data_IF_606030721009
#
_entry.id   IF_606030721009
#
_cell.length_a   1.000
_cell.length_b   1.000
_cell.length_c   1.000
_cell.angle_alpha   90.00
_cell.angle_beta   90.00
_cell.angle_gamma   90.00
#
_symmetry.space_group_name_H-M   'P 1'
#
loop_
_entity.id
_entity.type
_entity.pdbx_description
1 polymer ?
#
# COMPACT_ATOMS: atom_id res chain seq x y z
N UNK A 1 18.82 12.21 8.20
CA UNK A 1 17.71 12.14 7.29
C UNK A 1 16.79 12.98 7.50
N UNK A 2 15.84 13.68 6.09
CA UNK A 2 14.74 14.50 6.05
C UNK A 2 13.89 14.21 6.99
N UNK A 3 13.27 14.90 7.70
CA UNK A 3 11.53 14.96 8.17
C UNK A 3 10.67 15.21 7.18
N UNK A 4 9.49 14.70 6.67
CA UNK A 4 8.30 14.63 6.00
C UNK A 4 7.44 15.33 6.89
N UNK A 5 6.91 15.97 6.23
CA UNK A 5 5.42 16.55 6.06
C UNK A 5 4.53 15.65 5.69
N UNK A 6 3.21 15.00 6.50
CA UNK A 6 2.24 14.50 5.74
C UNK A 6 1.82 14.51 4.43
N UNK A 7 1.95 16.34 3.83
CA UNK A 7 1.32 15.70 2.33
C UNK A 7 2.42 15.57 1.58
N UNK A 8 3.42 15.50 1.83
CA UNK A 8 4.69 14.78 0.98
C UNK A 8 4.73 13.27 1.16
N UNK A 9 3.71 12.80 2.06
CA UNK A 9 4.36 11.60 2.45
C UNK A 9 3.44 10.09 1.51
N UNK A 10 3.35 9.17 1.24
CA UNK A 10 1.97 8.10 0.55
C UNK A 10 2.55 6.87 1.44
N UNK A 11 1.43 6.56 2.06
CA UNK A 11 1.15 5.29 2.79
C UNK A 11 0.69 4.16 1.90
N UNK A 12 1.26 3.29 0.91
CA UNK A 12 0.58 2.37 0.42
C UNK A 12 0.72 0.70 0.44
N UNK A 13 -0.09 0.25 0.50
CA UNK A 13 0.07 -1.68 0.84
C UNK A 13 0.00 -2.08 -0.92
N UNK A 14 0.72 -2.89 -0.61
CA UNK A 14 0.62 -3.84 -2.11
C UNK A 14 0.26 -5.53 -1.48
N UNK A 15 -1.14 -5.48 -1.62
CA UNK A 15 -1.80 -6.81 -1.49
C UNK A 15 -2.69 -7.22 -2.43
N UNK A 16 -3.37 -8.68 -2.50
CA UNK A 16 -3.68 -9.63 -3.99
C UNK A 16 -3.27 -11.06 -3.61
N UNK A 17 -4.00 -12.13 -4.36
CA UNK A 17 -3.66 -13.73 -4.34
C UNK A 17 -2.09 -14.05 -4.29
N UNK A 18 -2.21 -15.09 -3.88
CA UNK A 18 -0.36 -15.46 -4.21
C UNK A 18 -0.42 -15.82 -5.44
N UNK A 19 0.58 -15.53 -5.78
CA UNK A 19 1.22 -15.42 -7.32
C UNK A 19 1.17 -14.14 -7.93
N UNK A 20 0.53 -13.28 -7.51
CA UNK A 20 -0.19 -12.18 -8.35
C UNK A 20 0.96 -11.05 -8.63
N UNK A 21 2.11 -11.66 -8.00
CA UNK A 21 3.39 -10.26 -8.60
C UNK A 21 3.42 -9.10 -7.35
N UNK A 22 3.08 -9.44 -6.27
CA UNK A 22 3.07 -8.27 -5.04
C UNK A 22 4.73 -8.26 -4.71
N UNK A 23 5.20 -9.28 -4.70
CA UNK A 23 6.88 -9.04 -4.00
C UNK A 23 7.82 -8.46 -5.47
N UNK A 24 7.26 -8.56 -6.86
CA UNK A 24 8.19 -8.38 -7.61
C UNK A 24 7.57 -6.99 -7.75
N UNK A 25 6.39 -6.68 -7.75
CA UNK A 25 5.89 -4.81 -7.89
C UNK A 25 6.83 -4.18 -6.75
N UNK A 26 6.95 -4.49 -5.86
CA UNK A 26 7.78 -3.99 -4.45
C UNK A 26 9.22 -3.70 -4.54
N UNK A 27 9.46 -5.00 -5.78
CA UNK A 27 11.24 -4.40 -6.04
C UNK A 27 11.38 -3.99 -7.07
N UNK A 28 10.30 -3.68 -7.98
CA UNK A 28 10.39 -2.60 -9.62
C UNK A 28 10.43 -1.66 -9.26
N UNK A 29 9.34 -1.16 -8.00
CA UNK A 29 8.90 0.20 -7.70
C UNK A 29 10.83 0.61 -6.64
N UNK A 30 10.84 -0.21 -5.70
CA UNK A 30 12.05 -0.07 -5.44
C UNK A 30 13.46 0.45 -6.19
N UNK A 31 13.73 -0.92 -7.06
CA UNK A 31 14.92 -0.65 -7.87
C UNK A 31 14.23 1.18 -8.81
N UNK A 32 13.19 1.34 -9.37
CA UNK A 32 12.79 2.67 -9.87
C UNK A 32 13.16 3.92 -9.32
N UNK A 33 13.13 3.64 -7.70
CA UNK A 33 13.21 4.96 -6.81
C UNK A 33 14.44 4.45 -6.58
N UNK A 34 15.93 4.01 -6.96
CA UNK A 34 17.19 3.93 -6.91
C UNK A 34 17.19 3.73 -5.04
N UNK A 35 16.29 2.79 -4.75
CA UNK A 35 17.03 1.64 -3.43
C UNK A 35 17.95 1.06 -3.63
N UNK A 36 18.10 0.54 -4.84
CA UNK A 36 18.64 -0.77 -5.15
C UNK A 36 19.01 -0.63 -6.11
N UNK A 37 20.33 -1.29 -6.51
CA UNK A 37 21.10 -1.06 -7.97
C UNK A 37 20.58 -2.60 -8.88
N UNK A 38 19.83 -3.51 -8.64
CA UNK A 38 19.50 -4.56 -9.38
C UNK A 38 18.16 -4.84 -8.52
N UNK A 39 17.43 -5.83 -9.83
CA UNK A 39 16.25 -6.00 -9.00
C UNK A 39 16.66 -7.61 -8.20
N UNK A 40 15.64 -7.78 -7.62
CA UNK A 40 16.03 -8.84 -6.35
C UNK A 40 15.10 -9.55 -7.47
N UNK A 41 15.33 -11.03 -7.10
CA UNK A 41 14.38 -11.86 -7.37
C UNK A 41 14.14 -13.37 -6.47
N UNK A 42 12.68 -13.52 -5.92
CA UNK A 42 12.45 -14.66 -5.12
C UNK A 42 13.07 -16.34 -4.63
N UNK A 43 13.53 -16.28 -6.23
CA UNK A 43 13.81 -17.95 -6.86
C UNK A 43 15.21 -17.81 -5.92
N UNK A 44 15.77 -16.27 -6.42
CA UNK A 44 17.44 -16.51 -5.41
C UNK A 44 17.43 -16.01 -4.25
N UNK A 45 16.77 -15.82 -3.61
CA UNK A 45 16.54 -15.07 -2.48
C UNK A 45 17.16 -13.65 -2.19
N UNK A 46 16.76 -12.99 -3.09
CA UNK A 46 17.72 -11.84 -3.08
C UNK A 46 16.64 -10.58 -3.28
N UNK A 47 15.50 -10.85 -2.89
CA UNK A 47 14.47 -9.74 -2.78
C UNK A 47 14.89 -8.83 -1.54
N UNK A 48 13.94 -7.36 -1.05
CA UNK A 48 14.26 -6.56 0.17
C UNK A 48 13.12 -6.95 0.42
N UNK A 49 11.99 -7.30 0.20
CA UNK A 49 10.73 -7.73 1.07
C UNK A 49 11.21 -9.06 1.71
N UNK A 50 11.07 -9.83 1.03
CA UNK A 50 11.10 -11.47 1.76
C UNK A 50 12.67 -11.91 2.34
N UNK A 51 12.89 -11.26 3.29
CA UNK A 51 14.64 -11.81 3.62
C UNK A 51 14.47 -12.56 5.22
N UNK A 52 12.97 -13.20 5.44
CA UNK A 52 12.82 -14.16 6.60
C UNK A 52 13.61 -15.46 6.34
N UNK A 53 14.13 -16.14 6.83
CA UNK A 53 15.26 -17.79 6.23
C UNK A 53 13.53 -18.25 5.64
N UNK A 54 13.10 -18.55 6.01
CA UNK A 54 11.57 -19.18 5.95
C UNK A 54 10.84 -18.70 4.64
N UNK A 55 10.70 -17.35 4.28
CA UNK A 55 10.23 -16.71 3.23
C UNK A 55 11.27 -17.10 2.14
N UNK A 56 12.82 -17.03 1.96
CA UNK A 56 13.56 -17.77 1.41
C UNK A 56 13.56 -19.07 1.19
N UNK A 57 13.92 -19.87 1.91
CA UNK A 57 13.67 -21.14 1.97
C UNK A 57 12.13 -21.47 1.27
N UNK A 58 10.77 -21.58 1.69
CA UNK A 58 9.63 -21.84 1.07
C UNK A 58 9.24 -20.64 -0.11
N UNK A 59 10.05 -19.91 -0.47
CA UNK A 59 9.63 -19.09 -1.63
C UNK A 59 8.56 -18.57 -1.92
N UNK A 60 8.15 -17.87 -0.89
CA UNK A 60 7.31 -16.68 -0.76
C UNK A 60 7.28 -16.27 0.33
N UNK A 61 6.50 -14.78 0.73
CA UNK A 61 6.49 -14.00 1.61
C UNK A 61 5.16 -14.70 3.32
N UNK A 62 5.73 -15.02 4.08
CA UNK A 62 4.78 -14.88 5.35
C UNK A 62 5.02 -13.31 5.91
N UNK A 63 5.59 -12.43 6.01
CA UNK A 63 5.74 -11.34 6.50
C UNK A 63 5.87 -10.04 5.79
N UNK A 64 4.81 -9.46 6.25
CA UNK A 64 4.79 -7.86 5.82
C UNK A 64 5.48 -7.18 5.73
N UNK A 65 6.52 -6.75 4.84
CA UNK A 65 7.52 -5.79 4.90
C UNK A 65 7.42 -4.83 4.68
N UNK A 66 8.13 -3.45 5.05
CA UNK A 66 8.03 -2.10 4.92
C UNK A 66 9.14 -1.53 4.12
N UNK A 67 9.20 -1.10 3.12
CA UNK A 67 10.46 -0.37 2.26
C UNK A 67 9.95 0.68 1.91
N UNK A 68 10.35 1.86 2.43
CA UNK A 68 10.78 3.44 2.36
C UNK A 68 11.30 4.17 1.18
N UNK A 69 10.98 4.78 0.22
CA UNK A 69 11.53 5.11 -0.93
C UNK A 69 11.29 6.85 -0.39
N UNK A 70 11.96 7.67 -1.46
CA UNK A 70 11.67 8.75 -1.92
C UNK A 70 11.56 8.96 -3.58
N UNK A 71 10.40 9.45 -3.54
CA UNK A 71 10.07 9.63 -5.56
C UNK A 71 9.49 10.93 -5.65
N UNK A 72 10.21 12.13 -6.14
CA UNK A 72 9.66 13.61 -6.59
C UNK A 72 9.78 14.00 -5.14
N UNK A 73 10.31 14.09 -4.61
CA UNK A 73 10.54 14.85 -3.00
C UNK A 73 9.48 14.01 -2.09
N UNK A 74 8.53 13.14 -2.84
CA UNK A 74 7.87 12.64 -1.70
C UNK A 74 8.60 11.23 -1.00
N UNK A 75 8.22 11.34 0.22
CA UNK A 75 8.30 9.58 0.87
C UNK A 75 7.21 9.19 0.41
N UNK A 76 7.62 7.16 0.32
CA UNK A 76 6.23 6.36 0.40
C UNK A 76 6.93 5.59 0.84
N UNK A 77 6.04 5.14 1.70
CA UNK A 77 6.03 3.73 2.79
C UNK A 77 5.30 2.58 1.91
N UNK A 78 6.14 1.99 0.99
CA UNK A 78 5.85 0.71 0.71
C UNK A 78 5.38 -0.37 1.49
N UNK A 79 4.41 -1.15 1.56
CA UNK A 79 4.01 -2.47 2.70
C UNK A 79 3.71 -3.34 1.66
N UNK A 80 4.72 -4.47 1.24
CA UNK A 80 4.42 -5.57 0.59
C UNK A 80 3.69 -6.76 2.02
N UNK A 81 2.66 -7.26 0.92
CA UNK A 81 2.10 -8.44 2.15
C UNK A 81 1.85 -9.84 1.60
N UNK A 82 1.88 -10.67 2.34
CA UNK A 82 1.88 -11.80 2.29
C UNK A 82 0.43 -12.45 1.35
N UNK A 83 0.59 -13.35 0.37
CA UNK A 83 -0.47 -13.53 -0.73
C UNK A 83 -1.38 -14.95 -0.32
N UNK A 84 -0.65 -15.58 0.70
CA UNK A 84 -1.76 -16.94 1.50
C UNK A 84 -2.57 -16.50 2.06
N UNK A 85 -3.52 -17.24 2.60
CA UNK A 85 -4.84 -16.99 3.37
C UNK A 85 -4.70 -17.32 4.70
N UNK A 86 -3.14 -18.13 4.96
CA UNK A 86 -2.62 -18.96 6.21
C UNK A 86 -1.84 -17.33 7.15
N UNK A 87 -1.63 -16.34 6.30
CA UNK A 87 -1.03 -15.12 6.79
C UNK A 87 -1.96 -13.74 6.33
N UNK A 88 -3.19 -14.09 6.80
CA UNK A 88 -3.97 -12.85 6.48
C UNK A 88 -4.33 -12.16 7.47
N UNK A 89 -4.13 -12.57 9.15
CA UNK A 89 -3.93 -11.63 9.85
C UNK A 89 -2.54 -10.07 9.66
N UNK A 90 -1.36 -10.78 9.27
CA UNK A 90 -0.34 -9.86 8.71
C UNK A 90 -1.09 -8.68 7.57
N UNK A 91 -1.74 -9.20 6.69
CA UNK A 91 -2.25 -8.59 5.29
C UNK A 91 -3.52 -7.38 6.32
N UNK A 92 -4.08 -7.73 7.22
CA UNK A 92 -5.32 -7.42 7.38
C UNK A 92 -4.89 -6.09 8.61
N UNK A 93 -3.20 -6.43 9.61
CA UNK A 93 -2.86 -5.54 10.29
C UNK A 93 -2.37 -4.40 8.95
N UNK A 94 -1.62 -4.76 8.04
CA UNK A 94 -1.36 -3.57 6.79
C UNK A 94 -2.42 -2.74 6.42
N UNK A 95 -3.18 -3.27 6.12
CA UNK A 95 -4.33 -2.66 5.69
C UNK A 95 -4.83 -1.73 6.13
N UNK A 96 -4.87 -2.05 7.63
CA UNK A 96 -5.41 -0.35 8.76
C UNK A 96 -4.64 0.41 8.76
N UNK A 97 -3.19 0.40 8.36
CA UNK A 97 -2.52 1.13 8.42
C UNK A 97 -1.67 2.14 7.29
N UNK A 98 -2.08 1.53 6.12
CA UNK A 98 -1.89 2.19 4.58
C UNK A 98 -3.02 3.15 4.45
N UNK A 99 -2.74 4.38 3.70
CA UNK A 99 -3.74 5.48 3.15
C UNK A 99 -4.28 4.99 2.55
N UNK A 100 -3.32 3.87 1.27
CA UNK A 100 -4.05 3.20 -0.08
C UNK A 100 -3.69 1.99 -0.50
N UNK A 101 -4.51 1.25 -0.57
CA UNK A 101 -4.24 -0.27 -0.88
C UNK A 101 -4.48 -0.64 -2.77
N UNK A 102 -3.10 -0.84 -3.31
CA UNK A 102 -2.79 -0.84 -4.67
C UNK A 102 -3.19 -2.99 -4.45
N UNK A 103 -4.55 -3.51 -4.84
CA UNK A 103 -4.63 -4.70 -5.33
C UNK A 103 -4.02 -5.42 -6.71
N UNK A 104 -3.49 -6.15 -6.30
CA UNK A 104 -2.17 -6.97 -7.49
C UNK A 104 -3.07 -8.17 -8.29
N UNK A 105 -3.41 -8.50 -9.72
CA UNK A 105 -3.92 -8.90 -10.11
C UNK A 105 -3.24 -9.40 -11.35
N UNK A 106 -3.26 -11.14 -11.18
CA UNK A 106 -2.64 -11.27 -12.09
C UNK A 106 -3.57 -11.55 -14.14
N UNK A 107 -2.93 -11.11 -14.87
CA UNK A 107 -3.46 -11.05 -16.33
C UNK A 107 -3.89 -12.17 -16.86
N UNK A 108 -3.29 -13.19 -15.95
CA UNK A 108 -3.54 -14.84 -16.61
C UNK A 108 -4.69 -15.39 -16.32
N UNK A 109 -4.76 -15.04 -14.59
CA UNK A 109 -5.56 -16.00 -13.97
C UNK A 109 -7.15 -14.92 -13.47
N UNK A 110 -6.77 -13.92 -13.53
CA UNK A 110 -7.81 -12.79 -12.99
C UNK A 110 -8.60 -12.80 -11.51
N UNK A 111 -9.73 -12.47 -11.25
CA UNK A 111 -10.22 -12.09 -9.86
C UNK A 111 -10.35 -14.21 -9.21
N UNK A 112 -9.15 -13.83 -7.82
CA UNK A 112 -8.69 -15.08 -7.13
C UNK A 112 -9.69 -14.77 -5.73
N UNK A 113 -9.84 -15.72 -5.21
CA UNK A 113 -10.12 -15.81 -3.74
C UNK A 113 -9.36 -14.70 -2.44
N UNK A 114 -8.06 -14.44 -2.80
CA UNK A 114 -7.05 -13.79 -2.38
C UNK A 114 -7.54 -12.14 -2.60
N UNK A 115 -8.23 -12.29 -3.82
CA UNK A 115 -8.56 -10.88 -4.45
C UNK A 115 -9.93 -9.90 -3.88
N UNK A 116 -10.94 -11.10 -3.31
CA UNK A 116 -11.64 -10.80 -2.24
C UNK A 116 -11.67 -10.75 -0.93
N UNK A 117 -10.41 -11.21 -0.24
CA UNK A 117 -10.19 -11.25 0.73
C UNK A 117 -9.56 -10.25 1.20
N UNK A 118 -8.82 -9.43 0.42
CA UNK A 118 -8.34 -8.18 0.60
C UNK A 118 -9.58 -7.01 0.00
N UNK A 119 -10.30 -7.10 -0.83
CA UNK A 119 -11.13 -5.97 -0.72
C UNK A 119 -12.12 -5.96 0.62
N UNK A 120 -12.04 -7.18 0.99
CA UNK A 120 -13.34 -7.05 2.17
C UNK A 120 -12.32 -6.35 3.18
N UNK A 121 -11.34 -6.59 3.53
CA UNK A 121 -10.32 -5.62 4.36
C UNK A 121 -10.64 -3.91 4.31
N UNK A 122 -10.19 -3.71 2.50
CA UNK A 122 -10.45 -2.41 1.91
C UNK A 122 -12.20 -1.66 2.40
N UNK A 123 -12.99 -2.43 2.24
CA UNK A 123 -14.24 -2.45 2.67
C UNK A 123 -14.87 -2.13 4.15
N UNK A 124 -13.96 -3.14 5.33
CA UNK A 124 -14.44 -3.07 6.53
C UNK A 124 -12.93 -1.23 6.96
N UNK A 125 -11.96 -0.97 6.58
CA UNK A 125 -11.29 0.10 6.56
C UNK A 125 -11.52 1.33 5.99
N UNK A 126 -12.59 1.18 5.33
CA UNK A 126 -12.61 1.90 4.20
C UNK A 126 -11.60 2.82 3.42
N UNK A 127 -10.91 1.67 2.61
CA UNK A 127 -9.70 2.40 2.21
C UNK A 127 -9.39 2.86 0.96
N UNK A 128 -8.54 3.78 0.34
CA UNK A 128 -8.77 4.02 -1.00
C UNK A 128 -8.23 2.83 -1.69
N UNK A 129 -8.75 2.43 -3.01
CA UNK A 129 -8.25 0.85 -3.37
C UNK A 129 -8.05 1.05 -5.15
N UNK A 130 -6.97 1.10 -5.34
CA UNK A 130 -6.36 0.42 -6.69
C UNK A 130 -5.88 -0.74 -6.87
N UNK A 131 -6.52 -1.03 -8.10
CA UNK A 131 -5.72 -2.50 -9.34
C UNK A 131 -4.73 -2.03 -9.76
N UNK A 132 -3.75 -3.14 -9.72
CA UNK A 132 -3.12 -3.21 -10.43
C UNK A 132 -2.59 -4.15 -11.42
N UNK A 133 -3.45 -4.43 -12.61
CA UNK A 133 -2.94 -5.79 -13.54
C UNK A 133 -1.58 -6.15 -13.65
N UNK A 134 -1.00 -7.19 -13.11
CA UNK A 134 0.27 -7.58 -13.08
C UNK A 134 0.36 -9.02 -14.09
N UNK A 135 1.82 -9.50 -14.34
CA UNK A 135 2.36 -10.75 -15.55
C UNK A 135 1.59 -10.20 -16.37
N UNK A 136 1.80 -8.68 -16.73
CA UNK A 136 1.33 -9.12 -18.36
C UNK A 136 2.28 -9.77 -19.81
N UNK A 137 3.63 -10.13 -19.44
CA UNK A 137 4.70 -10.85 -19.70
C UNK A 137 4.48 -12.10 -19.98
N UNK A 138 3.68 -12.83 -19.66
CA UNK A 138 3.45 -14.24 -19.85
C UNK A 138 2.33 -14.41 -20.98
N UNK A 139 2.58 -15.89 -21.67
CA UNK A 139 2.16 -16.34 -23.02
C UNK A 139 0.64 -16.34 -22.54
N UNK A 140 0.05 -16.51 -21.76
CA UNK A 140 -1.55 -16.70 -21.04
C UNK A 140 -2.18 -15.00 -20.42
N UNK A 141 -1.31 -14.02 -20.61
CA UNK A 141 -1.80 -12.83 -19.98
C UNK A 141 -2.95 -12.27 -21.24
N UNK A 142 -4.27 -12.03 -20.25
CA UNK A 142 -5.49 -11.55 -20.57
C UNK A 142 -6.35 -9.90 -20.23
N UNK A 143 -4.96 -9.25 -20.70
CA UNK A 143 -5.67 -7.89 -19.56
C UNK A 143 -7.64 -7.45 -19.68
N UNK A 144 -7.83 -7.32 -20.89
CA UNK A 144 -9.51 -6.89 -21.46
C UNK A 144 -10.37 -8.10 -20.41
N UNK A 145 -9.77 -9.16 -20.32
CA UNK A 145 -10.78 -10.39 -19.34
C UNK A 145 -10.18 -10.16 -18.16
N UNK A 146 -9.34 -10.17 -17.70
CA UNK A 146 -9.08 -9.28 -16.15
C UNK A 146 -9.89 -8.29 -15.99
N UNK A 147 -9.69 -7.05 -17.21
CA UNK A 147 -10.52 -6.05 -16.50
C UNK A 147 -12.22 -6.12 -16.51
N UNK A 148 -12.72 -7.22 -17.66
CA UNK A 148 -13.55 -7.43 -17.04
C UNK A 148 -14.42 -8.30 -16.33
N UNK A 149 -13.82 -9.08 -15.46
CA UNK A 149 -14.22 -9.69 -14.57
C UNK A 149 -13.78 -8.59 -13.15
N UNK A 150 -13.20 -7.86 -13.02
CA UNK A 150 -12.98 -6.54 -12.36
C UNK A 150 -14.11 -5.87 -12.30
N UNK A 151 -14.55 -5.60 -13.45
CA UNK A 151 -16.02 -4.97 -13.45
C UNK A 151 -17.47 -6.17 -13.26
N UNK A 152 -17.25 -6.92 -13.69
CA UNK A 152 -18.29 -8.06 -13.34
C UNK A 152 -18.75 -8.36 -11.63
N UNK A 153 -17.56 -8.38 -10.90
CA UNK A 153 -17.26 -8.38 -9.58
C UNK A 153 -16.93 -7.31 -8.72
N UNK A 154 -16.83 -6.42 -8.51
CA UNK A 154 -16.58 -4.98 -7.98
C UNK A 154 -17.14 -3.95 -8.78
N UNK A 155 -18.29 -4.41 -9.41
CA UNK A 155 -19.27 -2.72 -9.94
C UNK A 155 -18.26 -2.36 -11.02
N UNK A 156 -19.09 -1.52 -11.46
CA UNK A 156 -19.00 -0.31 -12.75
C UNK A 156 -17.90 0.64 -11.99
N UNK A 157 -18.09 0.82 -11.02
CA UNK A 157 -16.93 2.04 -10.24
C UNK A 157 -15.40 1.64 -10.78
N UNK A 158 -15.06 0.07 -11.02
CA UNK A 158 -14.26 -0.45 -11.35
C UNK A 158 -13.58 0.52 -13.29
N UNK A 159 -12.61 1.33 -13.03
CA UNK A 159 -12.64 2.51 -14.32
C UNK A 159 -10.74 2.03 -15.29
N UNK A 160 -10.48 1.27 -16.29
CA UNK A 160 -9.63 1.28 -16.88
C UNK A 160 -8.51 2.90 -17.01
N UNK A 161 -7.55 2.94 -16.41
CA UNK A 161 -6.92 4.36 -16.49
C UNK A 161 -5.70 4.10 -17.71
N UNK A 162 -5.09 2.72 -17.47
CA UNK A 162 -4.04 2.36 -18.63
C UNK A 162 -4.51 1.00 -18.99
N UNK A 163 -4.10 0.72 -19.89
CA UNK A 163 -3.80 -0.42 -20.94
C UNK A 163 -2.85 -0.66 -21.37
N UNK A 164 -2.51 -2.05 -21.75
CA UNK A 164 -1.10 -2.25 -22.34
C UNK A 164 -1.41 -2.33 -23.96
N UNK A 165 -0.67 -2.15 -25.14
CA UNK A 165 -0.57 -2.42 -26.61
C UNK A 165 -0.57 -3.93 -26.87
N UNK A 166 0.19 -4.28 -26.21
CA UNK A 166 0.64 -5.66 -26.53
C UNK A 166 0.44 -6.31 -25.29
N UNK A 167 -0.06 -7.79 -25.31
CA UNK A 167 0.36 -8.71 -24.35
C UNK A 167 1.48 -10.04 -24.46
N UNK A 168 1.84 -11.01 -23.63
CA UNK A 168 3.12 -11.66 -23.92
C UNK A 168 4.65 -11.38 -23.66
N UNK A 169 5.32 -12.30 -24.09
CA UNK A 169 6.66 -11.86 -23.90
C UNK A 169 7.51 -10.44 -25.04
N UNK A 170 7.81 -9.42 -24.54
CA UNK A 170 8.51 -8.52 -25.08
C UNK A 170 7.50 -7.52 -25.19
N UNK A 171 6.02 -7.86 -24.41
CA UNK A 171 5.46 -6.50 -23.95
C UNK A 171 6.22 -5.07 -23.33
N UNK A 172 6.50 -3.87 -23.64
CA UNK A 172 6.72 -3.05 -23.80
C UNK A 172 6.07 -1.52 -23.82
N UNK A 173 4.58 -1.59 -24.15
CA UNK A 173 3.89 -0.53 -24.56
C UNK A 173 3.13 -0.41 -23.67
N UNK A 174 2.27 0.80 -23.19
CA UNK A 174 1.27 1.36 -22.34
C UNK A 174 0.52 2.61 -22.66
N UNK A 175 -0.56 2.33 -22.87
CA UNK A 175 -1.32 3.80 -23.39
C UNK A 175 -1.83 4.08 -21.84
N UNK A 176 -1.92 5.04 -21.58
CA UNK A 176 -3.04 5.68 -20.25
C UNK A 176 -3.24 6.83 -21.11
N UNK A 177 -4.67 6.54 -20.71
CA UNK A 177 -5.96 7.06 -20.97
C UNK A 177 -6.18 9.04 -19.97
N UNK A 178 -5.59 8.77 -19.05
CA UNK A 178 -5.43 10.34 -18.31
C UNK A 178 -4.82 10.84 -19.22
N UNK A 179 -3.89 10.81 -19.69
CA UNK A 179 -3.07 11.79 -20.45
C UNK A 179 -3.08 11.46 -21.98
N UNK A 180 -4.01 10.49 -22.50
CA UNK A 180 -4.15 10.55 -23.82
C UNK A 180 -2.46 10.45 -24.50
N UNK A 181 -1.86 9.79 -23.84
CA UNK A 181 -0.41 9.24 -24.40
C UNK A 181 -0.30 7.57 -24.61
N UNK A 182 0.64 7.61 -25.70
CA UNK A 182 1.59 5.86 -25.65
C UNK A 182 2.80 6.61 -24.93
N UNK A 183 3.09 4.93 -24.01
CA UNK A 183 4.25 5.27 -23.07
C UNK A 183 5.34 3.86 -23.55
N UNK A 184 6.44 4.05 -24.22
CA UNK A 184 7.61 2.84 -24.36
C UNK A 184 8.56 3.00 -23.48
N UNK A 185 8.75 1.57 -22.92
CA UNK A 185 9.63 1.31 -21.87
C UNK A 185 10.48 0.43 -22.64
N UNK A 186 11.55 0.99 -21.62
CA UNK A 186 13.18 0.16 -22.25
C UNK A 186 13.34 -0.90 -21.23
N UNK A 187 13.08 -2.47 -21.85
CA UNK A 187 12.94 -3.57 -20.59
C UNK A 187 14.12 -3.17 -20.06
N UNK A 188 14.14 -3.73 -18.53
CA UNK A 188 15.24 -3.60 -17.47
C UNK A 188 16.05 -2.96 -17.09
N UNK A 189 15.48 -1.52 -17.66
CA UNK A 189 16.01 -0.30 -17.30
C UNK A 189 15.50 0.85 -16.96
N UNK A 190 15.70 0.71 -15.64
CA UNK A 190 15.28 2.41 -14.89
C UNK A 190 15.06 4.00 -15.86
N UNK A 191 14.46 4.60 -16.11
CA UNK A 191 14.84 6.29 -16.06
C UNK A 191 14.75 5.98 -17.77
N UNK A 192 13.93 5.37 -18.86
CA UNK A 192 13.57 4.97 -19.82
C UNK A 192 12.75 4.85 -20.13
N UNK A 193 11.45 6.17 -20.62
CA UNK A 193 10.22 6.03 -21.20
C UNK A 193 10.32 7.27 -22.05
N UNK A 194 9.93 6.73 -22.74
CA UNK A 194 9.58 7.49 -24.45
C UNK A 194 8.13 8.02 -23.98
N UNK A 195 7.76 8.97 -24.53
CA UNK A 195 6.42 9.73 -24.62
C UNK A 195 6.01 9.79 -25.86
N UNK A 196 4.85 9.55 -26.61
CA UNK A 196 4.21 9.70 -27.93
C UNK A 196 2.84 9.57 -28.14
N UNK A 197 1.97 10.28 -29.27
CA UNK A 197 0.40 10.26 -29.59
C UNK A 197 0.34 8.70 -29.84
N UNK A 198 -0.59 8.27 -29.10
CA UNK A 198 -1.47 7.01 -30.01
C UNK A 198 -1.98 7.06 -30.63
N UNK A 199 -1.47 5.71 -31.59
CA UNK A 199 -1.89 5.20 -32.80
C UNK A 199 -3.08 5.30 -33.17
N UNK A 200 -3.26 5.05 -34.80
CA UNK A 200 -4.90 5.24 -34.91
C UNK A 200 -5.54 4.08 -34.34
N UNK A 201 -4.74 3.00 -34.66
CA UNK A 201 -4.95 1.18 -34.13
C UNK A 201 -5.89 1.06 -32.66
N UNK A 202 -5.43 1.64 -31.74
CA UNK A 202 -5.65 2.23 -30.44
C UNK A 202 -6.56 3.28 -29.88
N UNK A 203 -6.12 4.35 -30.96
CA UNK A 203 -7.10 5.75 -30.50
C UNK A 203 -8.44 5.34 -30.12
N UNK A 204 -9.49 5.02 -30.65
CA UNK A 204 -10.54 4.21 -30.48
C UNK A 204 -10.93 3.68 -29.43
N UNK A 205 -10.03 2.77 -29.06
CA UNK A 205 -10.06 2.09 -27.54
C UNK A 205 -10.25 3.53 -26.37
N UNK A 206 -8.99 4.23 -26.37
CA UNK A 206 -8.49 5.00 -25.92
C UNK A 206 -9.60 6.30 -25.40
N UNK A 207 -10.03 6.46 -26.49
CA UNK A 207 -11.04 7.19 -26.37
C UNK A 207 -12.07 7.04 -25.37
N UNK A 208 -12.63 5.72 -25.66
CA UNK A 208 -13.64 4.75 -25.36
C UNK A 208 -13.87 5.06 -23.42
N UNK A 209 -11.97 4.32 -22.99
CA UNK A 209 -11.42 4.73 -21.83
C UNK A 209 -11.85 5.73 -21.17
N UNK A 210 -11.27 7.17 -21.76
CA UNK A 210 -11.04 8.15 -21.12
C UNK A 210 -12.23 8.98 -20.94
N UNK A 211 -13.60 8.52 -21.95
CA UNK A 211 -14.63 8.93 -21.96
C UNK A 211 -15.47 7.83 -20.34
N UNK A 212 -15.20 6.94 -20.80
CA UNK A 212 -15.77 6.24 -18.84
C UNK A 212 -14.65 6.44 -18.25
N UNK A 213 -13.38 7.11 -17.88
CA UNK A 213 -12.66 7.74 -16.75
C UNK A 213 -13.43 9.45 -16.52
N UNK A 214 -13.72 9.64 -17.58
CA UNK A 214 -14.73 11.63 -17.76
C UNK A 214 -15.45 11.36 -16.88
N UNK A 215 -16.12 10.38 -17.63
CA UNK A 215 -18.02 10.46 -16.60
C UNK A 215 -17.87 9.73 -15.37
N UNK A 216 -16.86 8.97 -14.78
CA UNK A 216 -16.99 8.74 -13.80
C UNK A 216 -16.41 9.46 -13.04
N UNK A 217 -15.74 10.24 -13.22
CA UNK A 217 -14.69 11.28 -12.42
C UNK A 217 -16.11 12.73 -12.09
N UNK A 218 -16.57 12.67 -13.17
CA UNK A 218 -17.91 13.82 -13.13
C UNK A 218 -18.87 13.44 -12.00
N UNK A 219 -19.53 12.22 -12.08
CA UNK A 219 -20.59 11.61 -11.38
C UNK A 219 -20.00 11.98 -9.54
N UNK A 220 -18.87 12.15 -9.74
CA UNK A 220 -18.46 12.14 -7.96
C UNK A 220 -18.64 13.47 -7.52
N UNK A 221 -18.59 14.48 -8.47
CA UNK A 221 -18.67 16.12 -7.87
C UNK A 221 -19.92 17.06 -8.54
N UNK A 222 -20.65 17.65 -8.45
CA UNK A 222 -21.49 18.40 -8.93
C UNK A 222 -21.04 19.63 -9.74
N UNK A 223 -20.20 19.88 -9.65
CA UNK A 223 -19.25 20.91 -9.99
C UNK A 223 -18.12 20.26 -11.61
N UNK A 224 -17.71 19.19 -11.31
CA UNK A 224 -17.02 19.08 -12.13
C UNK A 224 -18.03 18.35 -13.32
N UNK A 225 -19.33 17.80 -12.98
CA UNK A 225 -20.45 17.35 -13.70
C UNK A 225 -21.15 18.44 -14.64
N UNK A 226 -21.28 19.37 -14.11
CA UNK A 226 -21.95 20.72 -14.86
C UNK A 226 -20.99 20.99 -15.44
N UNK A 227 -19.58 21.12 -15.36
CA UNK A 227 -18.73 22.08 -16.33
C UNK A 227 -18.27 20.70 -17.34
N UNK A 228 -18.65 19.19 -17.36
CA UNK A 228 -18.50 18.73 -18.40
C UNK A 228 -19.34 18.63 -19.36
N UNK A 229 -20.53 18.63 -18.69
CA UNK A 229 -22.06 19.35 -19.51
C UNK A 229 -21.82 20.52 -19.77
N UNK A 230 -21.32 21.47 -19.78
CA UNK A 230 -21.17 22.81 -20.56
C UNK A 230 -20.21 22.50 -21.38
N UNK A 231 -18.85 22.53 -21.34
CA UNK A 231 -17.82 22.30 -22.10
C UNK A 231 -17.04 20.56 -22.71
N UNK A 232 -17.79 19.61 -22.67
CA UNK A 232 -17.23 18.75 -22.91
C UNK A 232 -16.35 17.78 -22.63
N UNK A 233 -15.29 18.55 -21.74
CA UNK A 233 -14.09 17.77 -21.38
C UNK A 233 -13.86 18.48 -19.96
N UNK A 234 -12.83 17.98 -19.41
CA UNK A 234 -12.02 18.40 -18.17
C UNK A 234 -10.46 18.19 -18.19
N UNK A 235 -10.03 19.27 -17.57
CA UNK A 235 -8.58 18.98 -17.78
C UNK A 235 -8.16 18.26 -16.73
N UNK A 236 -6.27 18.26 -17.25
CA UNK A 236 -5.96 16.73 -16.37
C UNK A 236 -5.87 17.00 -14.86
N UNK A 237 -5.62 18.19 -14.37
CA UNK A 237 -5.27 18.72 -13.13
C UNK A 237 -6.90 18.49 -12.45
N UNK A 238 -7.53 18.67 -13.24
CA UNK A 238 -9.64 18.57 -12.20
C UNK A 238 -9.52 17.05 -11.92
N UNK A 239 -9.15 16.57 -12.94
CA UNK A 239 -9.29 15.11 -13.66
C UNK A 239 -8.22 14.05 -12.60
N UNK A 240 -7.34 14.75 -12.19
CA UNK A 240 -6.67 14.39 -11.15
C UNK A 240 -6.89 14.13 -10.15
N UNK A 241 -7.68 15.44 -9.38
CA UNK A 241 -8.47 16.01 -8.26
C UNK A 241 -9.11 15.36 -8.19
N UNK A 242 -10.21 15.29 -8.92
CA UNK A 242 -11.29 14.60 -9.09
C UNK A 242 -11.08 13.02 -8.70
N UNK A 243 -10.56 12.33 -9.63
CA UNK A 243 -10.00 10.16 -9.04
C UNK A 243 -9.26 10.79 -7.66
N UNK A 244 -9.25 11.32 -7.25
CA UNK A 244 -8.38 11.17 -5.74
C UNK A 244 -9.39 11.76 -4.86
N UNK A 245 -10.55 12.45 -5.17
CA UNK A 245 -11.40 12.51 -4.46
C UNK A 245 -12.06 11.81 -4.46
N UNK A 246 -12.55 10.88 -5.59
CA UNK A 246 -13.08 9.27 -6.16
C UNK A 246 -12.39 8.39 -4.94
N UNK A 247 -11.64 8.14 -4.78
CA UNK A 247 -10.86 7.64 -3.88
C UNK A 247 -10.65 7.21 -2.70
N UNK A 248 -11.13 8.83 -2.09
CA UNK A 248 -11.03 8.89 -0.58
C UNK A 248 -12.56 8.68 -0.19
N UNK A 249 -13.49 8.97 -1.34
CA UNK A 249 -15.08 8.29 -1.25
C UNK A 249 -15.43 7.16 -1.46
N UNK A 250 -14.33 5.84 -2.61
CA UNK A 250 -14.59 5.53 -2.69
C UNK A 250 -15.83 4.95 -3.52
N UNK A 251 -15.41 5.76 -4.64
CA UNK A 251 -17.14 5.90 -5.59
C UNK A 251 -16.01 5.75 -7.26
N UNK A 252 -14.83 5.61 -7.39
CA UNK A 252 -14.01 4.84 -8.10
C UNK A 252 -12.89 4.15 -8.09
N UNK A 253 -12.36 3.13 -8.29
CA UNK A 253 -11.31 2.02 -8.50
C UNK A 253 -10.37 1.89 -9.73
N UNK A 254 -9.53 2.60 -9.47
CA UNK A 254 -8.60 2.62 -10.95
C UNK A 254 -7.97 1.57 -11.65
N UNK A 255 -8.05 1.04 -12.64
CA UNK A 255 -7.20 -0.13 -12.89
C UNK A 255 -5.95 -0.03 -13.52
N UNK A 256 -4.67 0.18 -13.10
CA UNK A 256 -3.36 0.27 -14.09
C UNK A 256 -3.06 -1.22 -14.34
N UNK A 257 -1.92 -1.10 -14.93
CA UNK A 257 -0.91 -2.23 -15.40
C UNK A 257 0.45 -2.40 -15.16
N UNK A 258 1.32 -3.02 -15.44
CA UNK A 258 2.60 -3.15 -14.99
C UNK A 258 3.16 -4.88 -15.28
N UNK A 259 4.64 -4.69 -15.79
CA UNK A 259 4.84 -6.43 -16.10
C UNK A 259 6.40 -5.49 -14.81
N UNK A 260 6.85 -5.58 -13.53
CA UNK A 260 7.69 -5.26 -13.01
C UNK A 260 9.10 -6.07 -13.35
N UNK A 261 9.16 -7.74 -12.99
CA UNK A 261 10.21 -7.91 -13.89
C UNK A 261 11.10 -7.79 -15.01
N UNK A 262 10.50 -6.46 -15.94
CA UNK A 262 11.18 -5.74 -17.16
C UNK A 262 10.85 -4.47 -16.51
N UNK A 263 10.41 -3.81 -15.30
CA UNK A 263 10.53 -2.36 -15.21
C UNK A 263 8.89 -1.79 -16.19
N UNK A 264 7.97 -2.06 -16.50
CA UNK A 264 7.34 -1.89 -17.63
C UNK A 264 6.22 -1.34 -16.16
N UNK A 265 6.45 -0.21 -16.85
CA UNK A 265 5.26 0.97 -15.72
C UNK A 265 5.43 1.46 -14.56
N UNK A 266 6.69 0.78 -14.24
CA UNK A 266 6.70 0.67 -12.70
C UNK A 266 7.27 2.27 -11.82
N UNK A 267 7.70 3.23 -13.18
CA UNK A 267 8.18 5.10 -12.97
C UNK A 267 6.60 5.33 -13.27
N UNK A 268 5.54 4.89 -13.91
CA UNK A 268 4.54 5.53 -13.95
C UNK A 268 3.48 5.44 -12.61
N UNK A 269 3.84 4.11 -12.08
CA UNK A 269 3.02 3.92 -10.91
C UNK A 269 3.26 4.69 -9.93
N UNK A 270 4.71 4.99 -10.02
CA UNK A 270 5.31 5.78 -8.76
C UNK A 270 4.64 7.35 -9.12
N UNK A 271 4.98 7.81 -10.26
CA UNK A 271 3.73 9.12 -10.50
C UNK A 271 2.70 8.89 -10.25
N UNK A 272 1.80 7.81 -10.46
CA UNK A 272 0.40 8.12 -9.72
C UNK A 272 0.26 7.84 -8.61
N UNK A 273 1.38 7.36 -7.65
CA UNK A 273 1.05 7.20 -6.06
C UNK A 273 1.36 9.18 -5.68
N UNK A 274 2.02 9.35 -6.20
CA UNK A 274 2.58 10.79 -5.97
C UNK A 274 1.28 11.61 -6.46
N UNK A 275 1.16 12.02 -7.54
CA UNK A 275 -0.03 12.68 -8.06
C UNK A 275 -1.87 12.37 -7.92
N UNK A 276 -1.47 11.19 -7.76
CA UNK A 276 -3.30 10.27 -7.60
C UNK A 276 -3.72 9.76 -6.27
N UNK A 277 -2.99 9.08 -5.93
CA UNK A 277 -3.46 8.91 -4.27
C UNK A 277 -3.04 9.79 -3.17
N UNK A 278 -4.10 9.65 -2.44
CA UNK A 278 -4.21 10.43 -1.11
C UNK A 278 -3.03 10.49 -0.27
N UNK A 279 -2.83 11.63 0.31
CA UNK A 279 -1.82 11.54 1.51
C UNK A 279 -2.85 11.69 2.92
N UNK A 280 -1.81 11.42 3.71
CA UNK A 280 -2.17 11.19 5.17
C UNK A 280 -3.43 12.46 5.40
N UNK A 281 -2.86 13.43 5.16
CA UNK A 281 -4.11 14.36 5.20
C UNK A 281 -5.40 14.40 4.67
N UNK A 282 -5.39 14.31 3.12
CA UNK A 282 -6.54 14.45 2.22
C UNK A 282 -7.56 12.77 2.70
N UNK A 283 -6.60 12.17 2.98
CA UNK A 283 -7.18 10.77 3.88
C UNK A 283 -7.85 10.81 5.03
N UNK A 284 -8.09 11.84 5.60
CA UNK A 284 -8.55 12.16 6.71
C UNK A 284 -8.68 11.90 7.78
N UNK A 285 -9.21 11.79 8.73
CA UNK A 285 -9.28 11.42 10.49
C UNK A 285 -9.65 9.74 10.55
N UNK A 286 -8.80 9.46 11.56
CA UNK A 286 -8.67 7.76 11.65
C UNK A 286 -9.92 7.50 12.92
N UNK A 287 -10.29 6.50 13.04
CA UNK A 287 -11.52 5.98 13.87
C UNK A 287 -10.30 5.68 14.86
N UNK A 288 -11.00 6.02 16.25
CA UNK A 288 -10.43 5.59 17.64
C UNK A 288 -11.72 5.35 18.61
N UNK A 289 -11.49 5.32 19.96
CA UNK A 289 -12.45 5.49 21.01
C UNK A 289 -11.79 6.07 22.30
N UNK A 290 -12.52 6.82 22.72
CA UNK A 290 -12.45 6.96 24.13
C UNK A 290 -12.12 5.93 25.22
N UNK A 291 -11.17 6.07 26.21
CA UNK A 291 -11.27 5.32 27.02
C UNK A 291 -11.38 5.92 28.58
N UNK A 292 -12.06 5.16 29.37
CA UNK A 292 -12.96 3.77 29.37
C UNK A 292 -14.78 3.73 29.07
N UNK A 293 -14.70 4.87 27.91
CA UNK A 293 -16.52 5.53 27.84
C UNK A 293 -16.38 4.83 26.51
N UNK A 294 -15.71 4.41 26.05
CA UNK A 294 -16.17 3.18 24.31
C UNK A 294 -16.94 4.24 23.61
N UNK A 295 -16.93 5.77 23.66
CA UNK A 295 -17.02 6.20 22.43
C UNK A 295 -16.14 6.80 21.32
N UNK A 296 -16.86 6.94 20.15
CA UNK A 296 -16.32 6.95 18.90
C UNK A 296 -15.75 8.49 18.85
N UNK A 297 -14.75 8.34 18.54
CA UNK A 297 -13.81 9.62 18.45
C UNK A 297 -13.07 9.02 16.77
N UNK A 298 -12.36 10.66 16.45
CA UNK A 298 -11.94 10.82 15.25
C UNK A 298 -10.40 11.85 15.64
N UNK A 299 -9.39 11.27 15.27
CA UNK A 299 -7.85 11.64 15.12
C UNK A 299 -7.46 12.14 13.86
N UNK A 300 -7.47 13.52 13.91
CA UNK A 300 -6.94 14.16 12.57
C UNK A 300 -5.22 14.22 13.02
N UNK A 301 -4.83 13.98 11.00
CA UNK A 301 -3.65 13.80 10.87
C UNK A 301 -3.07 15.51 11.40
N UNK A 302 -2.49 15.91 12.48
CA UNK A 302 -2.60 16.94 12.63
C UNK A 302 -0.41 16.79 13.15
N UNK A 303 0.25 16.99 12.71
CA UNK A 303 2.09 17.13 12.74
C UNK A 303 1.92 17.88 13.94
N UNK A 304 1.39 19.07 14.80
CA UNK A 304 1.20 19.81 15.55
C UNK A 304 0.71 19.25 16.74
N UNK A 305 -0.18 18.27 17.01
CA UNK A 305 -0.95 18.63 17.35
C UNK A 305 -0.35 17.20 18.58
N UNK A 306 -1.24 16.59 19.85
CA UNK A 306 -0.94 15.66 20.72
C UNK A 306 -0.24 14.25 19.92
N UNK A 307 0.79 13.62 20.61
CA UNK A 307 1.06 12.22 20.04
C UNK A 307 0.43 11.61 20.23
N UNK A 308 0.18 10.69 18.86
CA UNK A 308 -0.21 9.33 18.69
C UNK A 308 -0.17 9.06 17.71
N UNK A 309 0.75 7.34 18.15
CA UNK A 309 1.54 6.76 17.22
C UNK A 309 0.04 5.04 17.74
N UNK A 310 0.60 4.33 16.84
CA UNK A 310 -0.23 2.73 17.00
C UNK A 310 0.41 1.97 16.03
N UNK A 311 0.66 0.66 17.09
CA UNK A 311 1.46 -0.45 16.64
C UNK A 311 0.67 -1.62 16.19
N UNK A 312 1.06 -1.63 14.73
CA UNK A 312 0.07 -2.17 13.73
C UNK A 312 0.58 -4.13 13.66
N UNK A 313 2.45 -3.70 14.00
CA UNK A 313 2.72 -5.07 13.77
C UNK A 313 3.90 -5.20 14.69
N UNK A 314 4.19 -6.31 15.51
CA UNK A 314 5.43 -6.61 16.47
C UNK A 314 6.17 -7.96 16.21
N UNK A 315 7.17 -7.95 15.81
CA UNK A 315 8.41 -8.99 15.45
C UNK A 315 9.26 -9.10 16.36
N UNK A 316 9.52 -10.67 16.69
CA UNK A 316 11.08 -10.70 17.80
C UNK A 316 12.08 -10.64 15.89
N UNK A 317 13.04 -10.38 16.53
CA UNK A 317 14.39 -10.55 16.02
C UNK A 317 15.70 -11.03 16.68
N UNK A 318 16.40 -12.33 15.92
CA UNK A 318 17.35 -12.56 16.53
C UNK A 318 18.40 -11.42 16.97
N UNK A 319 18.93 -11.61 18.76
CA UNK A 319 19.92 -10.41 18.99
C UNK A 319 19.69 -8.94 18.74
N UNK A 320 18.34 -8.47 18.52
CA UNK A 320 17.51 -7.41 18.66
C UNK A 320 16.83 -7.22 19.76
N UNK A 321 15.83 -8.21 19.65
CA UNK A 321 14.34 -8.32 20.06
C UNK A 321 13.28 -7.61 20.09
N UNK A 322 12.13 -7.32 20.39
CA UNK A 322 11.23 -7.22 19.55
C UNK A 322 11.49 -6.21 18.81
N UNK A 323 10.74 -5.71 17.62
CA UNK A 323 10.69 -4.52 17.10
C UNK A 323 9.03 -4.00 16.85
N UNK A 324 8.58 -3.43 17.40
CA UNK A 324 6.89 -2.57 16.96
C UNK A 324 7.45 -1.71 15.97
N UNK A 325 6.69 -1.75 15.08
CA UNK A 325 5.89 -1.10 13.91
C UNK A 325 4.78 -0.27 14.28
N UNK A 326 4.98 1.28 13.77
CA UNK A 326 4.06 1.81 13.83
C UNK A 326 3.33 2.64 13.29
N UNK A 327 2.57 3.25 12.92
CA UNK A 327 1.86 3.88 12.83
C UNK A 327 2.13 5.41 12.97
N UNK A 328 1.99 6.95 13.19
CA UNK A 328 2.06 8.02 13.73
C UNK A 328 0.74 8.83 13.31
N UNK A 329 -0.46 8.73 13.67
CA UNK A 329 -1.76 9.58 13.85
C UNK A 329 -1.96 10.70 13.73
N UNK A 330 -1.16 11.26 14.83
CA UNK A 330 -0.89 12.28 15.31
C UNK A 330 0.28 12.67 16.17
N UNK A 331 0.74 14.05 16.06
CA UNK A 331 1.74 14.95 16.60
C UNK A 331 3.34 13.95 15.96
N UNK A 332 3.75 13.57 16.94
CA UNK A 332 5.62 13.13 15.82
C UNK A 332 6.05 11.80 17.04
N UNK A 333 7.25 11.22 16.89
CA UNK A 333 7.92 10.59 17.55
C UNK A 333 9.68 10.94 17.26
N UNK A 334 10.08 10.63 18.17
CA UNK A 334 11.50 11.04 18.39
C UNK A 334 12.35 10.31 19.38
N UNK A 335 13.89 9.72 18.99
CA UNK A 335 14.38 9.04 20.00
C UNK A 335 14.46 9.81 21.17
N UNK A 336 14.26 8.63 22.48
CA UNK A 336 14.05 8.72 23.88
C UNK A 336 12.51 9.71 24.12
N UNK A 337 11.86 10.19 23.33
CA UNK A 337 10.12 10.53 23.78
C UNK A 337 9.68 9.55 25.06
N UNK A 338 9.10 10.16 26.11
CA UNK A 338 8.43 9.31 26.76
C UNK A 338 6.73 9.11 26.22
N UNK A 339 6.68 7.96 26.09
CA UNK A 339 4.88 7.95 25.93
C UNK A 339 4.28 6.99 27.16
N UNK A 340 2.66 7.23 26.65
CA UNK A 340 1.98 5.89 27.65
C UNK A 340 1.43 5.16 26.51
N UNK A 341 1.40 3.87 26.49
CA UNK A 341 0.23 3.21 25.78
C UNK A 341 -1.00 3.50 26.70
N UNK A 342 -1.80 4.17 25.79
CA UNK A 342 -3.32 4.55 26.01
C UNK A 342 -3.92 4.09 26.75
N UNK A 343 -4.16 2.07 26.60
CA UNK A 343 -4.46 0.91 26.70
C UNK A 343 -4.50 1.17 28.43
N UNK A 344 -3.37 0.64 28.59
CA UNK A 344 -2.79 0.31 30.03
C UNK A 344 -2.43 1.57 30.93
N UNK A 345 -2.21 2.65 30.49
CA UNK A 345 -1.55 3.67 31.64
C UNK A 345 -0.11 3.67 31.88
N UNK A 346 0.49 2.25 31.49
CA UNK A 346 1.77 2.00 31.25
C UNK A 346 2.67 3.61 30.94
N UNK A 347 3.59 3.82 31.60
CA UNK A 347 4.98 4.90 30.96
C UNK A 347 5.78 3.55 29.41
N UNK A 348 6.04 4.01 28.26
CA UNK A 348 6.64 3.93 27.48
C UNK A 348 7.66 4.63 27.06
N UNK A 349 9.20 4.73 26.90
CA UNK A 349 10.25 5.15 26.48
C UNK A 349 11.02 4.35 25.05
N UNK A 350 10.35 5.56 24.12
CA UNK A 350 10.98 5.21 22.50
C UNK A 350 12.48 5.12 22.96
N UNK A 351 13.00 4.54 22.37
CA UNK A 351 14.60 4.10 22.02
C UNK A 351 14.67 4.51 20.86
N UNK A 352 15.44 4.05 20.05
CA UNK A 352 16.00 4.69 19.09
C UNK A 352 14.56 4.20 17.80
N UNK A 353 14.67 5.07 16.95
CA UNK A 353 13.47 4.96 15.94
C UNK A 353 13.93 5.02 14.24
N UNK A 354 13.34 3.86 13.67
CA UNK A 354 13.91 3.73 12.02
C UNK A 354 12.75 3.76 11.33
N UNK A 355 13.13 4.17 10.27
CA UNK A 355 12.77 3.98 8.72
C UNK A 355 13.33 2.27 8.27
N UNK A 356 12.56 2.01 7.34
CA UNK A 356 12.64 0.79 6.85
C UNK A 356 12.92 0.30 5.50
N UNK A 357 14.13 -0.97 5.27
CA UNK A 357 14.39 -1.44 3.88
C UNK A 357 14.20 -2.67 3.97
N UNK A 358 12.58 -3.04 3.89
CA UNK A 358 12.77 -4.36 4.20
C UNK A 358 13.34 -4.93 5.69
N UNK A 359 14.48 -6.12 6.02
CA UNK A 359 15.48 -6.34 6.70
C UNK A 359 16.32 -5.00 7.12
N UNK A 360 16.78 -4.10 6.58
CA UNK A 360 17.83 -2.64 6.92
C UNK A 360 16.83 -1.47 7.96
N UNK A 361 17.37 -1.25 8.90
CA UNK A 361 17.02 0.00 9.75
C UNK A 361 17.50 1.29 9.43
N UNK A 362 16.91 2.05 9.17
CA UNK A 362 17.92 3.20 9.07
C UNK A 362 17.20 4.28 10.02
N UNK A 363 18.38 4.56 11.36
CA UNK A 363 17.84 5.56 11.82
C UNK A 363 17.06 6.63 11.46
N UNK A 364 16.19 7.00 12.28
CA UNK A 364 15.12 8.19 11.57
C UNK A 364 15.60 9.43 12.91
N UNK A 365 15.55 10.27 13.15
CA UNK A 365 15.54 11.50 13.71
C UNK A 365 14.02 12.06 14.98
N UNK A 366 13.32 11.84 13.52
CA UNK A 366 11.76 12.27 13.43
C UNK A 366 11.10 11.85 12.69
N UNK A 367 9.48 11.58 12.87
CA UNK A 367 8.84 11.28 12.61
C UNK A 367 7.48 11.79 12.81
N UNK A 368 6.85 12.41 11.92
CA UNK A 368 5.65 12.99 11.96
C UNK A 368 4.05 12.46 11.47
N UNK A 369 2.81 12.78 11.92
CA UNK A 369 1.78 12.69 11.79
C UNK A 369 1.57 12.04 9.99
N UNK A 370 1.32 10.68 9.89
CA UNK A 370 1.62 10.33 8.40
C UNK A 370 2.32 9.10 8.29
N UNK A 371 3.34 9.28 8.70
CA UNK A 371 4.81 8.22 8.47
C UNK A 371 4.81 7.02 9.29
N UNK A 372 5.27 6.26 8.61
CA UNK A 372 5.22 4.98 9.29
C UNK A 372 6.96 4.91 9.74
N UNK A 373 7.13 4.08 10.85
CA UNK A 373 8.37 3.46 11.33
C UNK A 373 8.62 2.43 12.33
N UNK A 374 9.95 2.01 13.13
CA UNK A 374 9.54 0.89 14.14
C UNK A 374 10.07 1.78 14.88
N UNK A 375 10.62 0.96 16.35
CA UNK A 375 11.05 1.11 17.45
C UNK A 375 11.20 -0.17 17.86
N UNK A 376 12.45 -0.28 18.72
CA UNK A 376 13.28 -1.66 19.76
C UNK A 376 12.98 -1.28 21.12
N UNK A 377 12.48 -2.75 21.46
CA UNK A 377 12.48 -3.08 22.71
C UNK A 377 11.27 -1.65 23.68
N UNK A 378 10.22 -2.00 23.31
CA UNK A 378 9.32 -1.49 24.23
C UNK A 378 9.38 -2.24 25.31
N UNK A 379 8.98 -1.85 26.24
CA UNK A 379 9.00 -2.79 27.78
C UNK A 379 6.97 -3.80 27.95
N UNK A 380 5.84 -3.07 27.29
CA UNK A 380 5.10 -3.30 27.47
C UNK A 380 3.78 -3.81 26.40
N UNK A 381 4.51 -2.59 25.59
CA UNK A 381 3.32 -2.34 24.50
C UNK A 381 3.74 -3.17 23.08
N UNK A 382 2.46 -3.91 22.66
CA UNK A 382 2.61 -4.72 21.65
C UNK A 382 1.64 -4.32 20.29
N UNK A 383 1.48 -5.02 19.30
CA UNK A 383 0.46 -4.80 18.65
C UNK A 383 -1.11 -4.37 18.81
N UNK A 384 -2.00 -4.04 18.15
CA UNK A 384 -2.84 -3.16 18.68
C UNK A 384 -2.85 -2.03 19.72
N UNK A 385 -1.70 -2.26 20.63
CA UNK A 385 -1.30 -0.98 20.99
C UNK A 385 -1.24 0.76 20.81
N UNK A 386 -1.86 1.64 21.91
CA UNK A 386 -1.79 2.90 21.12
C UNK A 386 -1.02 3.81 22.21
N UNK A 387 0.14 4.13 21.39
CA UNK A 387 0.99 4.99 22.46
C UNK A 387 0.86 6.53 22.18
N UNK A 388 0.57 7.26 22.99
CA UNK A 388 0.46 8.53 23.01
C UNK A 388 0.75 9.50 24.12
N UNK A 389 0.31 10.85 24.25
CA UNK A 389 1.27 11.35 25.05
C UNK A 389 0.43 11.30 26.16
N UNK A 390 1.10 11.77 27.76
CA UNK A 390 0.23 11.70 28.69
C UNK A 390 -0.71 12.39 29.24
N UNK A 391 -1.84 11.81 29.16
CA UNK A 391 -3.38 12.06 29.41
C UNK A 391 -4.30 12.12 28.22
N UNK A 392 -3.54 11.56 27.35
CA UNK A 392 -4.58 11.15 26.22
C UNK A 392 -5.58 9.90 26.71
N UNK A 393 -6.28 10.31 26.29
CA UNK A 393 -7.38 8.74 26.37
C UNK A 393 -8.38 8.50 25.15
N UNK A 394 -7.55 8.78 24.27
CA UNK A 394 -8.02 7.67 22.91
C UNK A 394 -7.50 7.14 22.52
N UNK A 395 -7.58 5.67 22.08
CA UNK A 395 -7.21 4.70 21.25
C UNK A 395 -7.44 4.65 20.17
N UNK A 396 -6.52 4.37 18.94
CA UNK A 396 -7.08 3.85 17.65
C UNK A 396 -7.94 2.73 17.62
N UNK A 397 -9.04 2.35 17.10
CA UNK A 397 -9.75 1.05 17.05
C UNK A 397 -8.54 0.01 16.40
N UNK A 398 -8.85 -0.87 17.35
CA UNK A 398 -7.90 -2.07 17.21
C UNK A 398 -8.59 -3.05 16.11
N UNK A 399 -7.12 -3.84 16.01
CA UNK A 399 -7.23 -4.53 14.58
C UNK A 399 -8.10 -5.83 15.32
N UNK A 400 -9.27 -6.22 14.80
CA UNK A 400 -10.16 -7.65 15.25
C UNK A 400 -9.12 -8.84 14.27
N UNK A 401 -8.66 -9.28 14.60
CA UNK A 401 -8.08 -10.48 14.32
C UNK A 401 -8.71 -11.66 13.96
N UNK A 402 -8.66 -12.51 12.66
CA UNK A 402 -9.42 -13.51 12.10
C UNK A 402 -9.42 -14.70 13.65
N UNK A 403 -10.14 -15.25 13.84
CA UNK A 403 -10.21 -16.50 14.65
C UNK A 403 -9.18 -18.07 13.88
N UNK A 404 -8.41 -18.42 14.83
CA UNK A 404 -7.67 -19.78 15.01
C UNK A 404 -8.68 -20.79 13.79
N UNK A 405 -8.59 -20.95 12.87
CA UNK A 405 -9.19 -22.08 12.11
C UNK A 405 -8.92 -23.34 12.61
N UNK A 406 -7.52 -23.88 12.98
CA UNK A 406 -6.90 -25.34 13.48
C UNK A 406 -6.23 -25.14 14.78
N UNK A 407 -6.73 -26.02 15.37
CA UNK A 407 -6.60 -26.53 16.63
C UNK A 407 -5.22 -27.57 16.74
N UNK A 408 -4.02 -27.64 17.15
CA UNK A 408 -3.12 -28.81 17.54
C UNK A 408 -2.86 -28.79 18.83
N UNK A 409 -2.88 -30.03 18.97
CA UNK A 409 -2.00 -30.36 20.94
C UNK A 409 -0.36 -30.19 20.35
N UNK A 410 0.24 -29.93 21.08
CA UNK A 410 1.48 -30.30 21.18
C UNK A 410 2.17 -30.37 22.86
N UNK A 411 3.12 -31.98 22.42
CA UNK A 411 3.86 -31.97 23.52
C UNK A 411 5.25 -32.15 24.14
N UNK A 412 5.65 -31.71 24.68
CA UNK A 412 7.33 -31.96 24.90
C UNK A 412 7.83 -32.99 24.67
N UNK A 413 9.02 -33.27 23.93
CA UNK A 413 9.68 -34.41 23.58
C UNK A 413 10.24 -35.01 25.23
N UNK A 414 11.10 -33.76 25.66
CA UNK A 414 11.53 -34.06 26.83
C UNK A 414 10.95 -33.82 28.12
N UNK A 415 11.33 -34.69 29.32
CA UNK A 415 10.35 -34.16 30.33
C UNK A 415 11.46 -32.70 30.88
N UNK A 416 11.29 -31.89 30.86
CA UNK A 416 11.41 -30.77 31.31
C UNK A 416 11.67 -29.47 30.73
N UNK A 417 11.03 -29.67 29.49
CA UNK A 417 11.09 -29.02 28.35
C UNK A 417 9.60 -28.46 28.26
N UNK A 418 8.68 -28.39 29.40
CA UNK A 418 7.45 -28.18 29.46
C UNK A 418 7.28 -26.25 29.83
N UNK A 419 8.38 -25.70 30.32
CA UNK A 419 8.67 -24.15 30.30
C UNK A 419 8.90 -23.77 28.78
N UNK A 420 9.66 -24.44 28.08
CA UNK A 420 10.09 -23.76 26.87
C UNK A 420 9.01 -23.85 25.64
#
# INVERSE_FOLDING_TARGET
MTTYHPDHIRNVAIAGHVGSGKTMLCEGLALSMGITNRLGHIEDGTTISDHAPDEIARKHSVNASVINGIWREHKINIIDTPGFVDFHGDVKSTLRVADTVMIAVNASTGVEVGTDLVWDYTKEFYKPTAFVVTKLDVDRADYSMTVEQLKEHFGHSVVPIQFPVEEGLGHHTLIDVLLMKQFEFSPDKPGSMTVSEIPDLYRKRAEEYHQELVESVAETDEALMNKFFEVGELGEDELRAGIKHALVARTLFPVFCTSPLHLIGTERLLNVMVNIFPTPIERGAEQAIEVPSGKDHLIEPNPDGVTIGYIFKTVSEPHIGEISYMRIYSGHIESGHELIDAQTGQPEKLGQIFTLLGHEKIPAQKLLAGDIGAVVKLEDAHTNDTLADKGVKHIIKPIEFPKPVVEAAIKPLAQGDEEK
#
